data_IF_697983810217
#
_entry.id   IF_697983810217
#
_cell.length_a   1.000
_cell.length_b   1.000
_cell.length_c   1.000
_cell.angle_alpha   90.00
_cell.angle_beta   90.00
_cell.angle_gamma   90.00
#
_symmetry.space_group_name_H-M   'P 1'
#
loop_
_entity.id
_entity.type
_entity.pdbx_description
1 polymer ?
#
# COMPACT_ATOMS: atom_id res chain seq x y z
N UNK A 1 -1.13 -1.12 -7.95
CA UNK A 1 -1.06 -0.34 -7.06
C UNK A 1 0.28 0.40 -6.65
N UNK A 2 0.71 1.78 -6.45
CA UNK A 2 2.06 2.31 -6.59
C UNK A 2 1.96 2.75 -4.64
N UNK A 3 2.79 2.62 -4.26
CA UNK A 3 2.58 2.79 -2.83
C UNK A 3 4.18 2.81 -2.62
N UNK A 4 4.47 4.40 -1.83
CA UNK A 4 5.68 5.05 -1.63
C UNK A 4 5.79 5.18 -0.06
N UNK A 5 6.57 4.62 0.20
CA UNK A 5 7.63 4.47 2.01
C UNK A 5 8.28 5.42 2.31
N UNK A 6 8.55 6.40 2.68
CA UNK A 6 9.45 7.73 2.52
C UNK A 6 9.76 7.81 1.51
N UNK A 7 11.53 7.66 0.75
CA UNK A 7 11.99 7.78 -0.56
C UNK A 7 11.53 6.90 -1.26
N UNK A 8 10.73 5.69 -1.46
CA UNK A 8 10.99 4.68 -1.56
C UNK A 8 9.61 4.28 -2.57
N UNK A 9 9.62 3.57 -3.49
CA UNK A 9 8.61 3.54 -4.51
C UNK A 9 8.44 2.18 -4.79
N UNK A 10 7.45 1.47 -4.69
CA UNK A 10 6.75 0.43 -5.27
C UNK A 10 6.06 0.31 -5.86
N UNK A 11 6.04 -0.68 -6.90
CA UNK A 11 4.85 -1.11 -7.95
C UNK A 11 4.01 -2.39 -7.90
N UNK A 12 2.70 -2.45 -7.24
CA UNK A 12 2.48 -4.06 -6.96
C UNK A 12 0.98 -4.33 -7.79
N UNK A 13 1.37 -5.49 -8.56
CA UNK A 13 0.42 -6.24 -9.65
C UNK A 13 -0.25 -6.57 -8.54
N UNK A 14 -2.00 -7.07 -9.69
CA UNK A 14 -2.90 -8.35 -8.58
C UNK A 14 -2.36 -9.77 -8.08
N UNK A 15 -2.41 -10.13 -7.11
CA UNK A 15 -1.56 -10.92 -6.32
C UNK A 15 -0.60 -11.00 -5.54
N UNK A 16 -0.05 -9.52 -5.58
CA UNK A 16 1.06 -9.12 -4.75
C UNK A 16 0.42 -9.03 -3.48
N UNK A 17 1.37 -9.12 -2.44
CA UNK A 17 0.83 -8.22 -0.96
C UNK A 17 3.02 -7.24 -0.83
N UNK A 18 2.21 -7.20 0.38
CA UNK A 18 3.29 -5.90 0.46
C UNK A 18 2.99 -5.20 2.41
N UNK A 19 4.10 -5.12 3.08
CA UNK A 19 4.26 -4.93 4.88
C UNK A 19 5.40 -4.43 4.68
N UNK A 20 4.81 -3.51 6.20
CA UNK A 20 5.76 -2.40 6.29
C UNK A 20 5.63 -1.73 7.49
N UNK A 21 6.17 -1.30 8.25
CA UNK A 21 5.70 -0.19 9.57
C UNK A 21 4.32 0.55 9.36
N UNK A 22 3.94 0.34 9.95
CA UNK A 22 2.50 1.27 10.01
C UNK A 22 2.92 2.89 10.33
N UNK A 23 3.55 2.78 11.25
CA UNK A 23 4.38 3.88 11.50
C UNK A 23 5.76 4.60 10.39
N UNK A 24 5.64 4.25 9.54
CA UNK A 24 6.99 4.63 8.50
C UNK A 24 5.48 5.60 7.77
N UNK A 25 5.78 7.21 7.56
CA UNK A 25 5.53 7.81 6.38
C UNK A 25 5.42 7.17 5.19
N UNK A 26 4.00 7.00 4.76
CA UNK A 26 3.30 6.13 3.85
C UNK A 26 1.96 6.60 2.95
N UNK A 27 2.49 6.56 1.72
CA UNK A 27 1.04 6.68 0.83
C UNK A 27 0.51 5.83 -0.25
N UNK A 28 -0.22 5.38 -0.62
CA UNK A 28 -0.92 4.71 -2.54
C UNK A 28 -1.43 5.21 -3.04
N UNK A 29 -1.34 5.40 -4.43
CA UNK A 29 -2.33 5.48 -5.39
C UNK A 29 -2.39 4.45 -6.30
N UNK A 30 -3.86 4.08 -6.78
CA UNK A 30 -4.28 3.64 -8.24
C UNK A 30 -3.96 4.42 -9.59
N UNK A 31 -2.34 4.25 -9.72
CA UNK A 31 -2.29 4.42 -11.38
C UNK A 31 -3.19 3.30 -12.46
N UNK A 32 -4.17 2.76 -12.20
CA UNK A 32 -4.47 1.56 -13.03
C UNK A 32 -5.43 2.66 -13.94
N UNK A 33 -6.08 1.79 -14.94
CA UNK A 33 -7.54 2.20 -15.50
C UNK A 33 -8.73 1.79 -15.25
N UNK A 34 -8.68 0.78 -14.80
CA UNK A 34 -9.43 0.08 -13.91
C UNK A 34 -9.47 0.12 -12.21
N UNK A 35 -10.68 -0.08 -11.53
CA UNK A 35 -10.55 -0.44 -9.99
C UNK A 35 -9.69 -1.24 -9.39
N UNK A 36 -9.23 -0.60 -8.36
CA UNK A 36 -8.07 -1.33 -7.51
C UNK A 36 -8.93 -2.10 -6.17
N UNK A 37 -9.45 -3.34 -6.05
CA UNK A 37 -9.65 -3.28 -4.67
C UNK A 37 -8.22 -3.96 -3.90
N UNK A 38 -8.21 -3.58 -2.37
CA UNK A 38 -7.37 -3.86 -1.57
C UNK A 38 -7.59 -3.42 -0.38
N UNK A 39 -6.99 -5.06 -0.01
CA UNK A 39 -6.94 -5.36 1.37
C UNK A 39 -6.30 -4.58 2.36
N UNK A 40 -6.39 -4.07 3.35
CA UNK A 40 -5.66 -3.12 3.92
C UNK A 40 -5.94 -3.58 5.46
N UNK A 41 -4.27 -4.12 6.14
CA UNK A 41 -4.85 -4.75 7.69
C UNK A 41 -3.72 -3.90 8.18
N UNK A 42 -3.94 -3.70 9.20
CA UNK A 42 -3.25 -2.21 10.59
C UNK A 42 -3.31 -3.21 11.63
N UNK A 43 -1.96 -3.64 11.91
CA UNK A 43 -1.63 -4.36 13.57
C UNK A 43 -1.25 -3.23 14.29
N UNK A 44 -1.33 -3.12 15.81
CA UNK A 44 -2.00 -3.74 16.05
C UNK A 44 -2.99 -2.87 15.82
N UNK A 45 -4.57 -3.17 15.97
CA UNK A 45 -5.60 -1.94 15.70
C UNK A 45 -5.60 -0.42 16.55
N UNK A 46 -5.37 0.64 15.66
CA UNK A 46 -5.29 1.68 16.41
C UNK A 46 -7.65 2.36 16.46
N UNK A 47 -8.20 2.89 17.12
CA UNK A 47 -9.39 3.16 17.01
C UNK A 47 -9.33 4.67 16.61
#
# INVERSE_FOLDING_TARGET
LHIELEEEKYRLKTGDSFYFESATPHSWKNLGRSETWLLWVNTPPTF
#
